data_IF_929973672522
#
_entry.id   IF_929973672522
#
_cell.length_a   1.000
_cell.length_b   1.000
_cell.length_c   1.000
_cell.angle_alpha   90.00
_cell.angle_beta   90.00
_cell.angle_gamma   90.00
#
_symmetry.space_group_name_H-M   'P 1'
#
loop_
_entity.id
_entity.type
_entity.pdbx_description
1 polymer ?
#
# COMPACT_ATOMS: atom_id res chain seq x y z
N UNK A 1 2.82 -34.94 2.85
CA UNK A 1 2.81 -34.18 1.88
C UNK A 1 2.18 -32.72 1.87
N UNK A 2 2.14 -31.81 2.32
CA UNK A 2 1.67 -30.64 2.38
C UNK A 2 2.44 -29.59 1.61
N UNK A 3 3.13 -29.56 0.29
CA UNK A 3 3.29 -28.48 -0.45
C UNK A 3 2.83 -27.03 0.33
N UNK A 4 3.58 -26.66 1.22
CA UNK A 4 3.35 -25.03 1.52
C UNK A 4 3.95 -24.44 0.95
N UNK A 5 3.29 -24.36 -0.62
CA UNK A 5 3.83 -22.81 -1.91
C UNK A 5 3.53 -21.85 -1.26
N UNK A 6 4.38 -21.00 -0.01
CA UNK A 6 4.52 -20.37 -0.25
C UNK A 6 4.62 -19.00 -1.21
N UNK A 7 3.73 -19.19 -2.32
CA UNK A 7 3.77 -17.83 -3.37
C UNK A 7 3.79 -16.37 -2.81
N UNK A 8 5.12 -16.11 -2.70
CA UNK A 8 4.46 -14.70 -1.84
C UNK A 8 4.06 -14.06 -2.46
N UNK A 9 2.87 -13.36 -1.84
CA UNK A 9 1.77 -12.23 -2.88
C UNK A 9 2.67 -10.81 -2.81
N UNK A 10 3.69 -11.02 -4.08
CA UNK A 10 4.99 -10.23 -4.12
C UNK A 10 5.05 -9.75 -5.61
N UNK A 11 3.99 -10.40 -6.45
CA UNK A 11 4.51 -9.92 -7.78
C UNK A 11 3.33 -9.15 -8.05
N UNK A 12 2.13 -9.37 -7.63
CA UNK A 12 0.87 -9.02 -7.68
C UNK A 12 0.48 -7.43 -7.56
N UNK A 13 0.25 -6.57 -8.61
CA UNK A 13 -0.09 -5.39 -9.25
C UNK A 13 -1.09 -4.91 -8.14
N UNK A 14 -1.31 -4.30 -7.19
CA UNK A 14 -2.20 -4.22 -6.15
C UNK A 14 -1.95 -2.58 -5.65
N UNK A 15 -3.30 -1.84 -5.05
CA UNK A 15 -3.19 -0.96 -4.80
C UNK A 15 -4.19 -0.71 -3.26
N UNK A 16 -3.41 -0.03 -1.95
CA UNK A 16 -3.62 -0.80 -1.23
C UNK A 16 -3.63 0.83 -0.13
N UNK A 17 -5.17 0.78 0.70
CA UNK A 17 -4.55 2.40 1.27
C UNK A 17 -4.91 1.51 2.77
N UNK A 18 -3.21 2.15 3.57
CA UNK A 18 -2.92 2.20 4.69
C UNK A 18 -3.28 3.26 5.35
N UNK A 19 -3.23 3.32 7.16
CA UNK A 19 -3.11 4.60 7.88
C UNK A 19 -1.97 3.70 8.95
N UNK A 20 -0.77 5.15 8.07
CA UNK A 20 0.69 4.87 8.55
C UNK A 20 0.87 5.48 10.27
N UNK A 21 0.72 4.78 11.10
CA UNK A 21 1.17 5.36 12.36
C UNK A 21 2.72 6.32 12.92
N UNK A 22 2.93 7.31 13.00
CA UNK A 22 3.84 8.42 12.79
C UNK A 22 4.80 8.15 14.29
N UNK A 23 4.22 7.78 15.16
CA UNK A 23 3.83 8.15 16.64
C UNK A 23 5.62 8.11 16.91
N UNK A 24 6.49 6.99 16.37
CA UNK A 24 7.50 6.34 16.55
C UNK A 24 8.74 7.62 16.38
N UNK A 25 8.48 8.61 15.50
CA UNK A 25 8.96 9.83 14.80
C UNK A 25 8.75 11.05 14.79
N UNK A 26 7.15 11.26 15.22
CA UNK A 26 6.32 11.97 15.14
C UNK A 26 4.82 11.88 16.13
N UNK A 27 5.16 11.89 17.84
CA UNK A 27 4.09 11.87 18.44
C UNK A 27 3.00 12.83 18.18
N UNK A 28 1.64 12.06 18.31
CA UNK A 28 0.41 12.36 17.83
C UNK A 28 0.04 12.45 16.16
N UNK A 29 0.69 12.03 15.21
CA UNK A 29 0.25 12.27 13.77
C UNK A 29 0.10 10.83 12.96
N UNK A 30 -0.47 10.82 12.59
CA UNK A 30 -1.56 9.80 11.53
C UNK A 30 -1.55 10.24 10.12
N UNK A 31 -0.81 9.26 9.46
CA UNK A 31 -1.17 9.37 7.67
C UNK A 31 -2.18 8.68 6.86
N UNK A 32 -2.74 8.84 6.42
CA UNK A 32 -3.79 8.30 5.49
C UNK A 32 -3.36 8.31 4.01
N UNK A 33 -2.71 7.04 3.53
CA UNK A 33 -1.60 6.77 2.12
C UNK A 33 -2.33 5.54 1.37
N UNK A 34 -2.17 5.99 0.19
CA UNK A 34 -2.79 4.86 -0.84
C UNK A 34 -1.50 4.45 -1.54
N UNK A 35 -0.87 3.53 -1.57
CA UNK A 35 0.06 2.32 -2.27
C UNK A 35 -0.03 1.53 -3.43
N UNK A 36 0.15 2.26 -4.64
CA UNK A 36 -0.35 1.45 -5.70
C UNK A 36 1.19 0.70 -5.90
N UNK A 37 0.84 -0.68 -6.25
CA UNK A 37 2.60 -1.46 -6.65
C UNK A 37 2.03 -1.56 -8.24
N UNK A 38 3.00 -0.78 -9.23
CA UNK A 38 2.68 -1.27 -10.69
C UNK A 38 3.63 -1.67 -10.97
N UNK A 39 3.80 -2.25 -12.35
CA UNK A 39 4.88 -3.16 -13.06
C UNK A 39 5.27 -1.54 -13.91
N UNK A 40 6.57 -2.04 -13.85
CA UNK A 40 7.88 -0.93 -14.25
C UNK A 40 8.01 -1.65 -16.09
N UNK A 41 7.57 -0.68 -16.97
CA UNK A 41 7.70 -1.09 -18.59
C UNK A 41 9.13 -0.18 -18.99
N UNK A 42 9.84 -0.05 -18.34
CA UNK A 42 10.96 0.49 -18.69
C UNK A 42 12.16 -0.39 -18.76
N UNK A 43 12.85 -0.69 -19.73
CA UNK A 43 13.57 -1.67 -20.80
C UNK A 43 15.02 -2.06 -19.80
N UNK A 44 15.31 -0.93 -19.21
CA UNK A 44 16.60 -0.96 -18.32
C UNK A 44 16.46 -0.99 -16.72
N UNK A 45 15.00 -1.60 -16.18
CA UNK A 45 14.71 -1.02 -15.10
C UNK A 45 15.33 -2.83 -14.10
N UNK A 46 16.47 -2.15 -13.16
CA UNK A 46 16.45 -3.36 -12.61
C UNK A 46 15.85 -4.28 -11.42
N UNK A 47 14.55 -3.21 -11.09
CA UNK A 47 13.03 -3.83 -10.36
C UNK A 47 12.50 -4.03 -11.56
N UNK A 48 11.12 -4.60 -11.24
CA UNK A 48 9.87 -4.99 -12.29
C UNK A 48 8.78 -4.02 -11.66
N UNK A 49 9.27 -3.79 -10.74
CA UNK A 49 8.25 -3.46 -9.77
C UNK A 49 8.28 -1.97 -8.78
N UNK A 50 7.31 -1.07 -9.14
CA UNK A 50 7.39 0.31 -8.34
C UNK A 50 6.56 0.61 -7.63
N UNK A 51 6.98 1.04 -6.53
CA UNK A 51 5.14 1.44 -5.92
C UNK A 51 5.17 3.06 -5.19
N UNK A 52 3.96 3.54 -6.20
CA UNK A 52 3.59 4.56 -6.40
C UNK A 52 2.79 4.91 -4.62
N UNK A 53 3.61 5.71 -3.64
CA UNK A 53 2.76 6.11 -3.08
C UNK A 53 1.78 7.78 -2.94
N UNK A 54 0.51 7.75 -2.69
CA UNK A 54 0.17 8.81 -2.39
C UNK A 54 -0.69 9.05 -1.17
N UNK A 55 -1.38 10.35 -0.69
CA UNK A 55 -1.23 10.80 0.37
C UNK A 55 -3.55 10.54 -0.10
N UNK A 56 -3.45 10.01 1.03
CA UNK A 56 -5.26 9.35 0.62
C UNK A 56 -5.90 11.17 1.55
N UNK A 57 -7.24 11.26 1.24
CA UNK A 57 -8.10 11.83 1.96
C UNK A 57 -8.59 11.12 3.33
N UNK A 58 -8.61 11.88 4.39
CA UNK A 58 -9.05 10.99 5.74
C UNK A 58 -10.23 11.80 5.84
N UNK A 59 -11.57 10.66 5.88
CA UNK A 59 -12.83 11.06 6.31
C UNK A 59 -12.79 12.24 8.02
N UNK A 60 -13.79 12.82 7.62
CA UNK A 60 -14.06 13.96 8.32
C UNK A 60 -14.30 13.45 9.96
N UNK A 61 -14.53 11.75 10.36
CA UNK A 61 -14.64 10.90 11.00
C UNK A 61 -13.51 10.21 11.33
N UNK A 62 -12.09 10.99 11.12
CA UNK A 62 -10.95 10.31 11.63
C UNK A 62 -10.79 8.85 11.06
N UNK A 63 -9.56 9.17 12.24
CA UNK A 63 -8.34 7.14 11.52
C UNK A 63 -9.10 6.60 12.62
N UNK A 64 -10.10 6.33 12.96
CA UNK A 64 -10.56 5.02 14.02
C UNK A 64 -11.15 4.57 13.42
N UNK A 65 -11.15 2.90 13.47
CA UNK A 65 -11.43 1.73 12.43
C UNK A 65 -11.10 1.68 11.08
N UNK A 66 -10.37 2.92 10.37
CA UNK A 66 -9.63 2.94 9.27
C UNK A 66 -8.25 1.80 9.19
N UNK A 67 -8.91 0.24 9.01
CA UNK A 67 -7.86 -0.05 8.92
C UNK A 67 -7.31 -0.59 7.11
N UNK A 68 -6.48 -1.37 6.99
CA UNK A 68 -6.00 -1.66 5.52
C UNK A 68 -7.30 -1.93 4.42
N UNK A 69 -7.15 -1.28 3.20
CA UNK A 69 -8.18 -1.43 2.68
C UNK A 69 -7.89 -1.86 1.52
N UNK A 70 -8.01 -2.88 0.54
CA UNK A 70 -7.29 -2.69 -0.93
C UNK A 70 -8.01 -2.29 -1.95
N UNK A 71 -8.06 -1.71 -2.65
CA UNK A 71 -8.32 -0.94 -3.58
C UNK A 71 -8.42 -0.89 -4.92
N UNK A 72 -9.11 -1.02 -6.00
CA UNK A 72 -9.13 -1.14 -7.32
C UNK A 72 -8.72 0.33 -7.85
N UNK A 73 -8.21 -0.06 -8.87
CA UNK A 73 -7.89 1.36 -9.71
C UNK A 73 -9.33 2.17 -10.46
N UNK A 74 -10.36 1.38 -10.13
CA UNK A 74 -11.38 1.54 -10.98
C UNK A 74 -12.36 2.51 -10.36
N UNK A 75 -12.54 2.99 -9.23
CA UNK A 75 -12.85 4.12 -8.55
C UNK A 75 -12.16 5.34 -8.09
#
# INVERSE_FOLDING_TARGET
MVEKGNKGRKEEVVTREYTINLHKRLHGWRVRVRIARKRNDEEDAKEELYSLVTVAEVPPEGFKGLGTKVVDEAD
#
